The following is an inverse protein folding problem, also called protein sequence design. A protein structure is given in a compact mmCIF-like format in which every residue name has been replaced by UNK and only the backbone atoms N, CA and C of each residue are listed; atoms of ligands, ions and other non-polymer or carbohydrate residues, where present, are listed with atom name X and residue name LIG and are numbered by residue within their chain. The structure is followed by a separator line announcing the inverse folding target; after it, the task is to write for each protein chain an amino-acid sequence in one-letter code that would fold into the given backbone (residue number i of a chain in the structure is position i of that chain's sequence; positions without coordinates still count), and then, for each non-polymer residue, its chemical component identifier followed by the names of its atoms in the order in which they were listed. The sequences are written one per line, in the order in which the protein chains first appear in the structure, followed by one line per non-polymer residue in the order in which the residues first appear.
data_IF_658428924486
#
_entry.id   IF_658428924486
#
_cell.length_a   1.000
_cell.length_b   1.000
_cell.length_c   1.000
_cell.angle_alpha   90.00
_cell.angle_beta   90.00
_cell.angle_gamma   90.00
#
_symmetry.space_group_name_H-M   'P 1'
#
loop_
_entity.id
_entity.type
_entity.pdbx_description
1 polymer ?
#
# COMPACT_ATOMS: atom_id res chain seq x y z
N UNK A 1 -1.81 -3.18 16.09
CA UNK A 1 -0.24 -4.24 15.33
C UNK A 1 0.68 -4.27 13.91
N UNK A 2 -0.07 -3.48 12.89
CA UNK A 2 0.05 -2.82 11.89
C UNK A 2 1.80 -2.21 11.64
N UNK A 3 1.25 -1.23 12.41
CA UNK A 3 2.50 -0.58 12.62
C UNK A 3 3.66 -0.37 13.30
N UNK A 4 3.68 -1.58 14.38
CA UNK A 4 4.94 -2.39 14.85
C UNK A 4 5.50 -2.99 14.23
N UNK A 5 4.94 -3.80 12.56
CA UNK A 5 5.55 -4.69 11.65
C UNK A 5 6.11 -4.11 10.93
N UNK A 6 5.67 -3.08 10.52
CA UNK A 6 6.60 -2.00 9.57
C UNK A 6 7.73 -1.09 9.95
N UNK A 7 8.00 -1.34 11.53
CA UNK A 7 9.13 -0.78 12.35
C UNK A 7 9.13 0.77 11.68
N UNK A 8 7.99 1.89 11.66
CA UNK A 8 8.21 3.06 11.43
C UNK A 8 9.35 3.86 12.73
N UNK A 9 10.23 4.77 11.86
CA UNK A 9 11.35 5.82 12.99
C UNK A 9 9.93 6.76 13.34
N UNK A 10 10.09 6.60 14.84
CA UNK A 10 9.13 7.75 15.59
C UNK A 10 10.00 8.71 15.86
N UNK A 11 9.69 9.70 15.73
CA UNK A 11 10.33 11.12 16.60
C UNK A 11 9.06 12.21 16.68
N UNK A 12 9.67 12.96 17.81
CA UNK A 12 8.46 14.25 18.33
C UNK A 12 7.49 13.47 18.99
N UNK A 13 7.42 12.75 19.56
CA UNK A 13 6.17 11.99 19.87
C UNK A 13 5.54 12.47 21.35
N UNK A 14 4.78 12.91 21.76
CA UNK A 14 3.79 13.72 22.86
C UNK A 14 2.46 12.49 23.46
N UNK A 15 3.25 11.21 23.36
CA UNK A 15 2.66 10.32 24.22
C UNK A 15 2.16 10.44 25.39
N UNK A 16 1.18 10.46 25.83
CA UNK A 16 0.91 10.94 27.67
C UNK A 16 1.11 9.44 27.98
N UNK A 17 1.40 9.05 29.00
CA UNK A 17 1.49 7.79 30.10
C UNK A 17 0.29 7.29 30.25
N UNK A 18 -0.27 6.71 29.26
CA UNK A 18 -2.07 6.43 29.47
C UNK A 18 -1.80 4.69 29.60
N UNK A 19 -2.42 3.88 30.46
CA UNK A 19 -2.33 3.13 30.48
C UNK A 19 -3.44 1.94 30.00
N UNK A 20 -4.07 3.02 29.23
CA UNK A 20 -5.42 2.17 28.34
C UNK A 20 -4.90 2.39 26.89
N UNK A 21 -3.85 2.78 26.71
CA UNK A 21 -3.38 2.47 25.11
C UNK A 21 -1.47 1.74 25.14
N UNK A 22 -1.42 0.88 26.14
CA UNK A 22 -0.36 0.00 25.95
C UNK A 22 0.53 -0.18 24.79
N UNK A 23 -0.66 -0.31 23.16
CA UNK A 23 0.12 -0.86 22.41
C UNK A 23 0.92 0.26 21.25
N UNK A 24 0.28 2.10 21.74
CA UNK A 24 1.17 3.15 21.45
C UNK A 24 2.28 3.13 22.35
N UNK A 25 2.56 3.18 23.84
CA UNK A 25 3.25 3.02 24.84
C UNK A 25 4.54 1.85 23.88
N UNK A 26 4.29 0.42 23.52
CA UNK A 26 5.38 0.10 23.01
C UNK A 26 5.84 -0.04 21.63
N UNK A 27 4.96 0.39 21.03
CA UNK A 27 5.20 1.04 19.32
C UNK A 27 6.65 2.43 19.68
N UNK A 28 6.34 3.11 21.00
CA UNK A 28 7.67 4.24 20.82
C UNK A 28 8.42 3.80 21.78
N UNK A 29 8.28 2.87 22.65
CA UNK A 29 9.22 2.27 23.66
C UNK A 29 10.18 1.24 22.11
N UNK A 30 10.04 1.40 20.84
CA UNK A 30 11.00 0.05 20.22
C UNK A 30 10.81 -0.94 20.71
N UNK A 31 9.62 -1.52 21.60
CA UNK A 31 9.61 -3.29 21.42
C UNK A 31 10.28 -4.06 20.80
N UNK A 32 10.64 -4.26 19.93
CA UNK A 32 11.80 -4.76 18.29
C UNK A 32 11.13 -6.28 18.49
N UNK A 33 10.97 -7.43 19.15
CA UNK A 33 10.92 -8.60 18.62
C UNK A 33 9.89 -9.17 17.87
N UNK A 34 9.97 -9.25 16.47
CA UNK A 34 8.98 -9.36 15.40
C UNK A 34 9.03 -11.09 15.20
N UNK A 35 8.12 -12.40 16.08
CA UNK A 35 7.76 -12.99 15.28
C UNK A 35 6.87 -13.06 14.75
N UNK A 36 7.06 -14.40 13.88
CA UNK A 36 6.00 -14.76 12.42
C UNK A 36 4.72 -14.62 13.25
N UNK A 37 3.63 -14.11 12.68
CA UNK A 37 3.60 -13.59 11.04
C UNK A 37 4.51 -12.43 10.96
N UNK A 38 5.02 -12.35 9.41
CA UNK A 38 5.86 -11.16 9.28
C UNK A 38 5.09 -9.73 8.29
N UNK A 39 3.76 -10.85 8.18
CA UNK A 39 3.30 -9.98 7.72
C UNK A 39 1.56 -9.87 8.32
N UNK A 40 0.90 -8.48 8.21
CA UNK A 40 -0.48 -8.37 9.16
C UNK A 40 -1.58 -7.49 7.84
N UNK A 41 -2.50 -7.83 8.11
CA UNK A 41 -3.81 -7.12 7.68
C UNK A 41 -4.51 -6.90 8.71
N UNK A 42 -5.02 -5.85 8.79
CA UNK A 42 -5.77 -5.19 10.23
C UNK A 42 -6.49 -4.20 9.64
N UNK A 43 -7.95 -4.34 9.65
CA UNK A 43 -9.24 -3.61 9.41
C UNK A 43 -9.87 -2.54 9.95
N UNK A 44 -9.65 -1.90 9.81
CA UNK A 44 -9.99 -0.45 10.51
C UNK A 44 -11.37 0.77 9.91
N UNK A 45 -11.72 1.24 10.74
CA UNK A 45 -12.92 2.05 10.47
C UNK A 45 -13.11 3.74 10.76
N UNK A 46 -12.99 4.55 9.97
CA UNK A 46 -13.37 6.29 10.89
C UNK A 46 -14.39 6.24 11.57
N UNK A 47 -14.99 7.13 12.95
CA UNK A 47 -15.32 7.02 13.85
C UNK A 47 -17.01 7.40 13.41
N UNK A 48 -17.07 8.28 11.95
CA UNK A 48 -18.01 8.81 11.20
C UNK A 48 -19.24 7.78 11.17
N UNK A 49 -20.95 7.82 11.84
CA UNK A 49 -21.86 6.75 11.51
C UNK A 49 -21.73 6.09 10.21
N UNK A 50 -21.30 6.70 9.14
CA UNK A 50 -20.96 5.43 8.14
C UNK A 50 -19.38 5.55 7.61
N UNK A 51 -18.88 5.29 8.97
CA UNK A 51 -17.39 4.96 8.92
C UNK A 51 -16.61 4.54 7.39
N UNK A 52 -15.53 5.08 6.52
CA UNK A 52 -14.73 4.56 5.67
C UNK A 52 -13.78 3.02 6.18
N UNK A 53 -14.47 2.58 5.68
CA UNK A 53 -13.93 0.71 5.74
C UNK A 53 -12.60 0.92 5.14
N UNK A 54 -11.56 0.48 5.77
CA UNK A 54 -9.85 0.48 5.01
C UNK A 54 -9.37 -0.90 6.23
N UNK A 55 -8.23 -1.51 4.94
CA UNK A 55 -7.68 -2.40 5.69
C UNK A 55 -6.19 -1.73 5.67
N UNK A 56 -5.24 -1.71 7.05
CA UNK A 56 -4.00 -1.92 6.52
C UNK A 56 -3.19 -3.06 6.11
N UNK A 57 -2.24 -3.36 5.49
CA UNK A 57 -1.59 -4.51 4.89
C UNK A 57 0.00 -3.59 5.58
N UNK A 58 0.45 -4.09 6.21
CA UNK A 58 1.98 -4.44 6.57
C UNK A 58 2.74 -5.61 6.31
N UNK A 59 4.31 -4.99 5.97
CA UNK A 59 5.11 -6.34 5.83
C UNK A 59 6.84 -5.82 6.95
N UNK A 60 6.87 -6.89 7.65
CA UNK A 60 8.59 -6.24 7.78
C UNK A 60 9.35 -6.33 6.71
N UNK A 61 10.86 -6.03 7.00
CA UNK A 61 11.85 -6.20 6.33
C UNK A 61 12.50 -7.62 6.35
N UNK A 62 12.01 -8.88 7.59
CA UNK A 62 12.13 -9.60 7.91
C UNK A 62 11.64 -10.90 7.02
N UNK A 63 10.75 -10.16 6.10
CA UNK A 63 9.52 -11.05 5.10
C UNK A 63 10.01 -11.51 3.87
N UNK A 64 11.21 -10.66 3.80
CA UNK A 64 11.62 -10.35 1.98
C UNK A 64 10.92 -10.32 1.03
N UNK A 65 9.35 -10.18 1.52
CA UNK A 65 8.53 -9.83 0.71
C UNK A 65 8.63 -8.25 -0.20
N UNK A 66 8.01 -8.71 -1.57
CA UNK A 66 7.78 -7.77 -2.50
C UNK A 66 6.72 -7.40 -2.10
N UNK A 67 5.90 -5.73 -1.42
CA UNK A 67 4.75 -5.73 -0.75
C UNK A 67 3.59 -5.94 -1.94
N UNK A 68 3.75 -5.19 -3.26
CA UNK A 68 2.72 -5.58 -4.48
C UNK A 68 2.25 -7.00 -4.48
N UNK A 69 3.22 -7.48 -4.79
CA UNK A 69 3.03 -9.07 -5.95
C UNK A 69 2.75 -9.86 -4.61
N UNK A 70 3.36 -10.12 -3.31
CA UNK A 70 3.70 -11.01 -2.25
C UNK A 70 2.33 -10.52 -1.29
N UNK A 71 2.34 -9.52 -0.90
CA UNK A 71 1.29 -8.91 0.07
C UNK A 71 0.16 -8.42 -0.92
N UNK A 72 0.28 -7.59 -1.24
CA UNK A 72 -1.22 -7.16 -1.72
C UNK A 72 -1.88 -7.61 -2.51
N UNK A 73 -1.32 -7.96 -3.83
CA UNK A 73 -2.06 -9.05 -4.93
C UNK A 73 -2.65 -10.28 -4.27
N UNK A 74 -1.72 -10.85 -3.55
CA UNK A 74 -2.21 -11.86 -3.15
C UNK A 74 -3.43 -12.14 -1.43
N UNK A 75 -3.47 -10.93 -1.31
CA UNK A 75 -4.45 -10.18 0.02
C UNK A 75 -5.96 -9.58 -0.60
N UNK A 76 -5.67 -9.54 -1.50
CA UNK A 76 -6.66 -8.37 -2.67
C UNK A 76 -7.26 -9.65 -3.18
N UNK A 77 -6.31 -10.71 -3.64
CA UNK A 77 -7.24 -11.47 -4.11
C UNK A 77 -7.76 -11.26 -6.07
N UNK A 78 -7.49 -10.42 -6.52
CA UNK A 78 -7.41 -10.09 -7.66
C UNK A 78 -6.05 -9.23 -8.18
N UNK A 79 -6.25 -8.38 -9.60
CA UNK A 79 -5.24 -7.91 -10.21
C UNK A 79 -5.11 -6.53 -9.98
N UNK A 80 -3.84 -5.99 -10.25
CA UNK A 80 -3.76 -4.18 -9.56
C UNK A 80 -3.07 -3.61 -10.61
N UNK A 81 -3.65 -2.28 -11.30
CA UNK A 81 -3.05 -1.15 -11.81
C UNK A 81 -2.45 -0.66 -10.63
N UNK A 82 -0.98 0.11 -11.31
CA UNK A 82 -0.42 0.49 -10.43
C UNK A 82 0.20 1.47 -10.69
N UNK A 83 0.34 3.10 -9.79
CA UNK A 83 0.73 4.28 -10.31
C UNK A 83 2.09 4.55 -9.05
N UNK A 84 3.40 4.52 -9.79
CA UNK A 84 4.28 4.23 -8.71
C UNK A 84 5.85 4.51 -9.55
N UNK A 85 6.53 5.07 -8.84
CA UNK A 85 7.72 5.09 -9.76
C UNK A 85 8.79 3.95 -9.87
N UNK A 86 9.66 3.41 -10.43
CA UNK A 86 10.25 2.44 -10.68
C UNK A 86 11.69 2.03 -11.31
N UNK A 87 12.54 0.82 -10.67
CA UNK A 87 13.71 0.87 -10.64
C UNK A 87 14.43 0.13 -11.63
N UNK A 88 13.22 0.04 -12.61
CA UNK A 88 13.58 -0.69 -14.41
C UNK A 88 13.60 -2.40 -13.99
N UNK A 89 13.88 -2.99 -12.64
CA UNK A 89 14.03 -4.07 -12.17
C UNK A 89 12.51 -4.63 -12.39
N UNK A 90 11.45 -4.46 -11.82
CA UNK A 90 10.20 -5.06 -11.28
C UNK A 90 9.53 -4.75 -12.78
N UNK A 91 8.62 -5.40 -13.32
CA UNK A 91 8.08 -5.65 -14.43
C UNK A 91 6.57 -5.77 -14.38
N UNK A 92 5.32 -5.40 -15.20
CA UNK A 92 4.24 -5.54 -15.60
C UNK A 92 3.90 -7.36 -15.20
N UNK A 93 3.22 -7.99 -14.76
CA UNK A 93 3.13 -9.10 -14.66
C UNK A 93 2.00 -9.96 -15.02
N UNK A 94 1.02 -9.94 -16.17
CA UNK A 94 0.24 -10.08 -16.54
C UNK A 94 -0.41 -11.21 -17.30
N UNK A 95 1.19 -12.39 -17.19
CA UNK A 95 1.19 -13.74 -17.65
C UNK A 95 0.38 -14.76 -16.63
N UNK A 96 -0.29 -14.48 -15.07
CA UNK A 96 -0.82 -14.83 -14.58
C UNK A 96 -2.64 -14.49 -14.08
N UNK A 97 -4.01 -14.52 -15.04
CA UNK A 97 -5.19 -14.45 -14.66
C UNK A 97 -5.17 -14.13 -13.23
N UNK A 98 -6.02 -12.96 -13.32
CA UNK A 98 -7.05 -12.70 -11.76
C UNK A 98 -5.74 -12.23 -10.75
N UNK A 99 -4.40 -12.06 -11.08
CA UNK A 99 -3.44 -12.30 -10.31
C UNK A 99 -2.18 -11.03 -10.66
N UNK A 100 -2.53 -10.25 -11.83
CA UNK A 100 -1.70 -9.37 -12.18
C UNK A 100 -1.25 -8.47 -12.05
N UNK A 101 -0.31 -7.99 -12.23
CA UNK A 101 -0.03 -6.54 -12.43
C UNK A 101 0.49 -5.81 -13.24
N UNK A 102 -0.17 -4.63 -13.42
CA UNK A 102 -0.56 -3.50 -14.58
C UNK A 102 0.10 -2.30 -14.08
N UNK A 103 1.29 -1.80 -14.58
CA UNK A 103 1.93 -0.62 -14.68
C UNK A 103 0.86 0.65 -15.26
N UNK A 104 0.69 1.76 -14.49
CA UNK A 104 -0.14 2.58 -15.25
C UNK A 104 0.95 3.68 -15.76
N UNK A 105 0.82 3.66 -17.13
CA UNK A 105 1.33 4.85 -18.19
C UNK A 105 1.59 6.25 -17.61
N UNK A 106 2.88 6.58 -17.48
CA UNK A 106 2.68 8.30 -17.73
C UNK A 106 2.88 8.96 -18.91
N UNK A 107 2.00 10.11 -18.88
CA UNK A 107 1.47 10.71 -18.53
C UNK A 107 0.32 10.80 -17.78
N UNK A 108 -0.51 10.81 -16.33
CA UNK A 108 -1.87 10.69 -15.89
C UNK A 108 -2.53 11.94 -16.03
N UNK A 109 -3.61 12.12 -16.25
CA UNK A 109 -4.40 13.59 -15.75
C UNK A 109 -5.39 13.88 -14.80
N UNK A 110 -5.14 14.74 -13.66
CA UNK A 110 -6.30 14.80 -12.69
C UNK A 110 -6.84 16.33 -12.89
N UNK A 111 -8.01 15.83 -13.26
CA UNK A 111 -8.96 16.95 -14.02
C UNK A 111 -8.29 17.95 -14.71
N UNK A 112 -7.49 18.75 -15.10
CA UNK A 112 -7.15 19.85 -16.18
C UNK A 112 -5.50 19.51 -15.83
N UNK A 113 -5.02 19.07 -15.07
CA UNK A 113 -3.33 18.67 -14.24
C UNK A 113 -2.59 17.19 -15.09
N UNK A 114 -1.98 17.56 -15.82
CA UNK A 114 -0.90 16.35 -16.39
C UNK A 114 0.49 16.57 -15.14
N UNK A 115 0.04 15.24 -14.99
CA UNK A 115 1.13 14.47 -13.66
C UNK A 115 1.87 13.26 -14.32
N UNK A 116 3.53 13.47 -14.04
CA UNK A 116 4.13 12.56 -14.64
C UNK A 116 5.00 11.53 -13.42
N UNK A 117 5.24 10.57 -13.76
CA UNK A 117 6.25 9.89 -12.75
C UNK A 117 7.36 10.41 -12.40
N UNK A 118 7.62 11.37 -12.67
CA UNK A 118 9.02 11.97 -12.29
C UNK A 118 9.13 12.94 -11.51
N UNK A 119 7.59 13.92 -11.75
CA UNK A 119 7.32 14.69 -10.38
C UNK A 119 5.96 14.49 -9.57
N UNK A 120 5.98 13.26 -9.62
CA UNK A 120 5.14 12.47 -8.15
C UNK A 120 5.55 10.93 -7.62
N UNK A 121 5.51 12.27 -6.12
CA UNK A 121 5.80 11.21 -5.22
C UNK A 121 5.25 10.35 -4.67
N UNK A 122 3.67 10.42 -5.06
CA UNK A 122 2.71 9.22 -5.16
C UNK A 122 2.90 7.47 -5.38
N UNK A 123 2.36 6.48 -4.50
CA UNK A 123 2.15 5.15 -4.70
C UNK A 123 1.03 4.98 -4.70
N UNK A 124 0.28 4.58 -5.42
CA UNK A 124 -1.41 4.32 -5.44
C UNK A 124 -1.63 2.91 -6.35
N UNK A 125 -2.16 2.31 -5.88
CA UNK A 125 -3.10 1.01 -6.92
C UNK A 125 -3.94 1.13 -6.73
N UNK A 126 -4.79 0.64 -7.56
CA UNK A 126 -6.74 0.28 -7.77
C UNK A 126 -6.79 -1.38 -7.64
N UNK A 127 -7.55 -2.02 -7.58
CA UNK A 127 -8.17 -3.33 -7.91
C UNK A 127 -8.67 -3.49 -9.55
N UNK A 128 -8.20 -4.86 -9.95
CA UNK A 128 -9.25 -4.77 -11.06
C UNK A 128 -10.37 -4.87 -11.05
N UNK A 129 -10.79 -5.92 -9.96
CA UNK A 129 -11.81 -6.12 -9.47
C UNK A 129 -11.95 -5.81 -8.40
N UNK A 130 -13.70 -5.21 -8.03
CA UNK A 130 -13.88 -5.06 -6.42
C UNK A 130 -13.56 -3.16 -6.63
N UNK A 131 -13.94 -2.95 -5.06
CA UNK A 131 -13.86 -1.03 -5.07
C UNK A 131 -12.32 -1.03 -4.29
N UNK A 132 -11.46 -1.31 -4.35
CA UNK A 132 -9.68 -0.92 -3.86
C UNK A 132 -9.11 -0.20 -4.20
N UNK A 133 -8.91 0.98 -3.59
CA UNK A 133 -8.34 1.99 -3.90
C UNK A 133 -7.17 1.83 -2.56
N UNK A 134 -5.45 1.59 -2.93
CA UNK A 134 -4.67 1.93 -1.60
C UNK A 134 -3.91 2.91 -2.25
N UNK A 135 -3.25 3.33 -1.15
CA UNK A 135 -2.06 4.04 -0.93
C UNK A 135 -0.65 3.55 -0.55
N UNK A 136 0.22 3.38 -0.85
CA UNK A 136 1.53 2.30 -0.58
C UNK A 136 2.68 3.42 -0.08
N UNK A 137 3.47 2.93 1.10
CA UNK A 137 4.68 4.03 1.36
C UNK A 137 6.00 3.87 0.82
N UNK A 138 5.71 2.44 0.01
CA UNK A 138 6.98 2.02 -0.88
C UNK A 138 7.18 2.24 -2.17
N UNK A 139 7.53 2.41 -2.85
CA UNK A 139 7.62 2.58 -4.61
C UNK A 139 7.49 1.26 -5.02
N UNK A 140 7.30 0.70 -6.37
CA UNK A 140 7.59 -0.36 -6.73
C UNK A 140 9.15 -0.67 -7.26
N UNK A 141 9.92 -1.04 -6.64
CA UNK A 141 11.30 -1.09 -6.68
C UNK A 141 11.65 -2.49 -6.08
N UNK A 142 12.52 -3.23 -6.37
CA UNK A 142 12.93 -4.31 -6.04
C UNK A 142 14.19 -4.40 -4.14
N UNK A 143 14.43 -2.92 -4.27
CA UNK A 143 15.24 -2.70 -3.02
C UNK A 143 13.99 -2.49 -1.90
N UNK A 144 12.56 -2.64 -1.97
CA UNK A 144 11.76 -2.60 -0.70
C UNK A 144 11.67 -4.04 -0.13
N UNK A 145 12.34 -5.37 -0.94
CA UNK A 145 12.28 -6.38 -0.19
C UNK A 145 13.32 -6.26 1.11
N UNK A 146 14.18 -5.14 0.90
CA UNK A 146 14.97 -5.25 2.21
C UNK A 146 14.55 -3.74 3.07
N UNK A 147 13.10 -3.22 3.27
CA UNK A 147 12.95 -2.95 3.91
C UNK A 147 11.46 -3.17 4.12
N UNK A 148 11.10 -2.39 5.82
CA UNK A 148 9.65 -2.49 6.12
C UNK A 148 8.86 -2.13 4.73
N UNK A 149 7.46 -2.24 4.90
CA UNK A 149 6.48 -1.45 3.92
C UNK A 149 4.78 -1.76 4.43
N UNK A 150 4.26 -0.40 4.15
CA UNK A 150 2.81 -0.53 4.67
C UNK A 150 1.65 -0.26 3.11
N UNK A 151 0.65 -0.43 3.25
CA UNK A 151 -0.41 0.08 2.32
C UNK A 151 -1.78 -0.09 3.17
N UNK A 152 -2.32 1.18 3.03
CA UNK A 152 -3.58 1.66 2.93
C UNK A 152 -4.54 1.33 2.14
N UNK A 153 -5.43 0.44 2.05
CA UNK A 153 -6.61 -0.38 1.21
C UNK A 153 -7.99 0.31 1.76
N UNK A 154 -8.45 1.47 0.88
CA UNK A 154 -10.22 1.99 1.35
C UNK A 154 -10.92 0.91 0.37
N UNK A 155 -11.68 0.75 1.25
CA UNK A 155 -13.20 -0.01 0.18
C UNK A 155 -14.01 0.90 -0.04
N UNK A 156 -13.92 1.68 -1.37
CA UNK A 156 -15.23 2.62 -1.52
C UNK A 156 -15.27 2.52 -3.12
N UNK A 157 -16.16 2.77 -3.55
CA UNK A 157 -16.85 2.55 -5.31
C UNK A 157 -16.12 4.04 -5.65
N UNK A 158 -16.66 4.87 -4.67
CA UNK A 158 -16.50 6.18 -5.26
C UNK A 158 -14.89 7.35 -5.60
N UNK A 159 -13.98 6.84 -4.67
CA UNK A 159 -12.76 6.40 -4.68
C UNK A 159 -12.01 5.92 -6.09
N UNK A 160 -12.35 4.90 -5.58
CA UNK A 160 -11.99 3.83 -6.42
C UNK A 160 -12.54 3.82 -7.60
N UNK A 161 -13.61 4.82 -8.15
CA UNK A 161 -13.78 5.07 -9.56
C UNK A 161 -13.31 6.34 -9.61
N UNK A 162 -12.89 7.04 -9.30
CA UNK A 162 -12.08 8.65 -9.32
C UNK A 162 -10.50 7.59 -9.78
N UNK A 163 -9.92 7.24 -9.19
CA UNK A 163 -8.87 6.42 -9.72
C UNK A 163 -8.79 5.40 -10.57
N UNK A 164 -9.72 5.26 -10.81
CA UNK A 164 -9.85 4.34 -12.36
C UNK A 164 -9.82 5.17 -13.27
N UNK A 165 -10.52 5.93 -13.17
CA UNK A 165 -10.23 6.85 -14.14
C UNK A 165 -9.33 7.78 -15.08
N UNK A 166 -8.42 7.93 -13.43
CA UNK A 166 -7.10 8.44 -13.85
C UNK A 166 -6.11 7.42 -14.65
N UNK A 167 -6.29 6.22 -13.82
CA UNK A 167 -5.39 5.22 -13.98
C UNK A 167 -5.69 3.92 -14.90
N UNK A 168 -6.24 4.26 -16.11
CA UNK A 168 -7.36 4.23 -17.43
C UNK A 168 -5.78 3.46 -18.09
N UNK A 169 -5.18 4.42 -18.41
CA UNK A 169 -3.58 3.78 -19.54
C UNK A 169 -2.85 2.84 -18.76
N UNK A 170 -2.77 1.71 -19.18
CA UNK A 170 -1.48 1.08 -18.54
C UNK A 170 -0.21 0.31 -19.63
N UNK A 171 0.98 -0.10 -19.42
CA UNK A 171 1.89 -1.08 -19.87
C UNK A 171 1.20 -1.45 -20.85
N UNK A 172 1.71 -1.89 -21.91
CA UNK A 172 1.57 -3.12 -22.67
C UNK A 172 2.60 -4.36 -21.70
N UNK A 173 1.96 -5.61 -21.46
CA UNK A 173 2.22 -6.48 -21.13
C UNK A 173 3.50 -6.82 -21.83
N UNK A 174 4.54 -7.83 -21.72
CA UNK A 174 5.82 -7.95 -22.11
C UNK A 174 6.28 -9.14 -21.68
#
# INVERSE_FOLDING_TARGET
MALRIATPLIYHNDIPDDPARPNLKKLVNGESRLTPPLTVAQQISTAAAQGLKMTIYSKSEKSKYEVYRRVLVKKLKTGIKVWTTRDKTLKSDCRILDKSIKLVTSPITIGDHASSLENDVSQWLISETGNKFCVIDKPYHKSQTKEPAMAVCIDDATIFGHFNVIGQNVENCA
#
